data_IF_835328124638
#
_entry.id   IF_835328124638
#
_cell.length_a   1.000
_cell.length_b   1.000
_cell.length_c   1.000
_cell.angle_alpha   90.00
_cell.angle_beta   90.00
_cell.angle_gamma   90.00
#
_symmetry.space_group_name_H-M   'P 1'
#
loop_
_entity.id
_entity.type
_entity.pdbx_description
1 polymer ?
#
# COMPACT_ATOMS: atom_id res chain seq x y z
N UNK A 1 25.86 29.70 29.44
CA UNK A 1 26.71 28.89 28.98
C UNK A 1 26.39 27.84 28.16
N UNK A 2 25.81 28.12 27.03
CA UNK A 2 25.48 26.56 26.12
C UNK A 2 24.50 25.67 26.97
N UNK A 3 23.26 25.97 26.38
CA UNK A 3 22.42 24.56 25.98
C UNK A 3 22.93 23.29 24.90
N UNK A 4 23.27 22.71 25.13
CA UNK A 4 22.58 21.79 24.34
C UNK A 4 22.70 21.66 23.26
N UNK A 5 23.51 21.57 22.00
CA UNK A 5 23.46 21.72 20.39
C UNK A 5 23.57 20.19 19.59
N UNK A 6 23.59 18.94 20.80
CA UNK A 6 23.88 17.97 19.93
C UNK A 6 22.71 16.47 20.83
N UNK A 7 21.15 17.32 20.85
CA UNK A 7 20.06 16.57 21.51
C UNK A 7 19.90 15.50 20.11
N UNK A 8 20.17 14.92 19.65
CA UNK A 8 19.55 13.87 18.87
C UNK A 8 17.94 13.72 18.22
N UNK A 9 17.66 14.78 17.61
CA UNK A 9 16.14 15.39 17.46
C UNK A 9 14.84 13.67 17.06
N UNK A 10 15.69 13.07 16.15
CA UNK A 10 15.17 11.81 16.02
C UNK A 10 14.82 10.75 16.95
N UNK A 11 15.57 10.89 18.31
CA UNK A 11 15.25 10.04 19.64
C UNK A 11 14.33 10.76 20.44
N UNK A 12 14.17 11.63 20.15
CA UNK A 12 13.05 12.50 21.48
C UNK A 12 11.63 12.96 20.51
N UNK A 13 11.71 12.41 18.96
CA UNK A 13 9.95 12.05 18.36
C UNK A 13 8.82 11.82 19.84
N UNK A 14 8.06 12.34 19.65
CA UNK A 14 6.92 11.34 20.44
C UNK A 14 6.41 10.60 20.23
N UNK A 15 5.85 9.99 21.31
CA UNK A 15 5.19 8.25 21.25
C UNK A 15 3.65 8.58 21.16
N UNK A 16 2.98 7.87 20.69
CA UNK A 16 1.20 7.61 20.56
C UNK A 16 1.19 7.54 21.66
N UNK A 17 -0.22 8.03 22.46
CA UNK A 17 -0.41 7.36 23.86
C UNK A 17 -1.25 5.77 23.87
N UNK A 18 -0.54 5.40 24.75
CA UNK A 18 -1.40 4.17 25.38
C UNK A 18 -3.25 4.16 25.21
N UNK A 19 -3.61 5.28 25.58
CA UNK A 19 -4.87 5.39 25.22
C UNK A 19 -5.82 5.48 23.68
N UNK A 20 -4.18 5.56 22.67
CA UNK A 20 -4.90 5.35 21.00
C UNK A 20 -4.92 3.46 21.08
N UNK A 21 -3.84 2.96 21.64
CA UNK A 21 -3.76 1.71 21.41
C UNK A 21 -5.30 0.94 22.31
N UNK A 22 -5.32 1.39 23.38
CA UNK A 22 -6.59 0.76 23.92
C UNK A 22 -7.61 1.16 23.03
N UNK A 23 -8.42 2.04 22.53
CA UNK A 23 -9.46 2.17 21.63
C UNK A 23 -9.35 1.46 20.41
N UNK A 24 -8.07 1.33 19.80
CA UNK A 24 -7.95 0.49 18.44
C UNK A 24 -8.34 -0.57 18.39
N UNK A 25 -9.95 -0.74 17.23
CA UNK A 25 -10.34 -2.33 16.37
C UNK A 25 -9.24 -3.28 17.00
N UNK A 26 -10.32 -4.26 17.46
CA UNK A 26 -9.88 -5.76 17.89
C UNK A 26 -8.36 -6.13 16.73
N UNK A 27 -8.85 -5.81 15.66
CA UNK A 27 -7.89 -5.99 14.21
C UNK A 27 -6.51 -5.06 13.86
N UNK A 28 -6.51 -4.15 14.68
CA UNK A 28 -5.35 -3.40 14.97
C UNK A 28 -4.83 -3.68 15.84
N UNK A 29 -5.02 -3.69 16.96
CA UNK A 29 -4.74 -4.46 18.44
C UNK A 29 -3.77 -5.25 18.05
N UNK A 30 -4.54 -6.61 17.30
CA UNK A 30 -3.82 -7.35 16.98
C UNK A 30 -2.63 -7.76 16.56
N UNK A 31 -2.37 -6.69 15.25
CA UNK A 31 -1.32 -6.23 14.69
C UNK A 31 -0.09 -5.61 15.86
N UNK A 32 -0.60 -4.79 16.46
CA UNK A 32 0.24 -3.70 17.51
C UNK A 32 0.93 -4.67 18.66
N UNK A 33 0.02 -5.82 19.44
CA UNK A 33 0.05 -6.31 21.00
C UNK A 33 1.73 -6.72 20.60
N UNK A 34 2.20 -7.56 19.74
CA UNK A 34 3.46 -7.76 19.53
C UNK A 34 4.34 -7.23 19.71
N UNK A 35 4.34 -5.87 19.92
CA UNK A 35 5.72 -5.45 19.72
C UNK A 35 5.43 -4.45 21.32
N UNK A 36 6.43 -5.06 22.30
CA UNK A 36 6.96 -4.39 23.63
C UNK A 36 7.48 -2.82 23.42
N UNK A 37 8.53 -2.54 22.00
CA UNK A 37 8.82 -1.53 21.97
C UNK A 37 8.03 -1.03 21.59
N UNK A 38 7.82 0.45 22.56
CA UNK A 38 6.77 2.03 21.97
C UNK A 38 7.01 2.58 20.30
N UNK A 39 8.23 2.00 19.85
CA UNK A 39 8.98 2.80 18.94
C UNK A 39 7.97 1.93 17.74
N UNK A 40 8.70 1.05 17.53
CA UNK A 40 8.27 -0.32 17.28
C UNK A 40 6.68 -0.19 16.70
N UNK A 41 6.20 -0.03 17.90
CA UNK A 41 4.57 -0.39 18.19
C UNK A 41 4.16 1.08 17.04
N UNK A 42 4.20 2.05 17.40
CA UNK A 42 3.50 3.20 16.64
C UNK A 42 4.27 3.15 15.13
N UNK A 43 5.99 2.55 14.79
CA UNK A 43 6.27 2.15 13.34
C UNK A 43 5.18 1.14 12.85
N UNK A 44 4.87 -0.03 13.60
CA UNK A 44 3.93 -0.43 12.75
C UNK A 44 2.28 -0.53 12.94
N UNK A 45 2.08 0.86 13.39
CA UNK A 45 0.58 0.95 13.67
C UNK A 45 0.85 2.20 12.02
N UNK A 46 1.68 3.09 12.27
CA UNK A 46 1.52 3.98 11.21
C UNK A 46 1.35 3.37 9.84
N UNK A 47 2.52 2.09 9.73
CA UNK A 47 2.81 1.60 8.78
C UNK A 47 1.40 0.54 8.38
N UNK A 48 0.51 0.45 9.35
CA UNK A 48 -0.48 -0.44 8.93
C UNK A 48 -1.89 0.18 8.71
N UNK A 49 -1.57 1.63 8.97
CA UNK A 49 -2.74 2.67 8.47
C UNK A 49 -2.34 2.92 7.16
N UNK A 50 -1.26 2.76 6.74
CA UNK A 50 -0.82 3.79 5.44
C UNK A 50 -0.96 2.38 4.42
N UNK A 51 -1.13 1.10 4.86
CA UNK A 51 -1.31 -0.29 3.92
C UNK A 51 -3.15 -0.38 3.76
N UNK A 52 -3.51 0.14 4.57
CA UNK A 52 -5.08 -0.35 4.53
C UNK A 52 -5.84 1.49 4.06
N UNK A 53 -4.96 2.84 4.21
CA UNK A 53 -5.45 3.92 3.09
C UNK A 53 -5.75 3.16 1.76
N UNK A 54 -5.07 2.67 1.26
CA UNK A 54 -4.91 1.71 0.14
C UNK A 54 -5.97 0.44 -0.44
N UNK A 55 -5.78 -0.16 0.87
CA UNK A 55 -6.98 -1.10 0.66
C UNK A 55 -8.68 -1.11 0.44
N UNK A 56 -8.84 0.01 1.18
CA UNK A 56 -9.89 0.82 1.36
C UNK A 56 -10.31 1.96 0.30
N UNK A 57 -10.26 1.18 -1.02
CA UNK A 57 -10.85 1.85 -2.12
C UNK A 57 -12.48 2.38 -2.14
N UNK A 58 -12.86 2.10 -1.57
CA UNK A 58 -14.42 2.24 -1.13
C UNK A 58 -14.73 3.39 0.06
N UNK A 59 -13.72 3.24 0.83
CA UNK A 59 -13.41 4.64 1.92
C UNK A 59 -13.55 5.66 1.37
N UNK A 60 -14.61 6.35 -0.34
CA UNK A 60 -14.25 7.73 -0.68
C UNK A 60 -15.18 8.69 -0.69
N UNK A 61 -15.32 9.72 -0.28
CA UNK A 61 -15.96 10.61 -0.52
C UNK A 61 -15.89 11.58 -1.15
N UNK A 62 -17.09 12.91 -1.61
CA UNK A 62 -17.24 13.95 -2.41
C UNK A 62 -17.09 15.01 -1.88
N UNK A 63 -15.93 15.75 -1.99
CA UNK A 63 -15.35 17.00 -1.68
C UNK A 63 -15.48 17.90 -2.89
N UNK A 64 -15.57 19.35 -2.55
CA UNK A 64 -15.58 20.03 -3.96
C UNK A 64 -15.67 19.71 -4.96
N UNK A 65 -16.79 18.59 -5.46
CA UNK A 65 -17.09 17.84 -6.44
C UNK A 65 -16.46 17.29 -7.25
N UNK A 66 -15.18 16.83 -6.38
CA UNK A 66 -14.26 15.65 -6.10
C UNK A 66 -14.73 14.58 -5.54
N UNK A 67 -14.10 13.21 -6.44
CA UNK A 67 -13.99 11.89 -5.46
C UNK A 67 -12.47 11.84 -4.52
N UNK A 68 -12.44 11.83 -3.57
CA UNK A 68 -11.16 11.80 -2.69
C UNK A 68 -11.35 10.41 -1.42
N UNK A 69 -10.38 9.72 -1.80
CA UNK A 69 -10.22 8.62 -0.64
C UNK A 69 -9.15 8.81 0.50
N UNK A 70 -9.31 7.84 1.44
CA UNK A 70 -8.24 7.88 2.49
C UNK A 70 -7.13 8.10 2.20
N UNK A 71 -6.26 8.33 1.07
CA UNK A 71 -4.57 8.12 0.63
C UNK A 71 -3.59 8.48 2.05
N UNK A 72 -3.25 7.99 2.50
CA UNK A 72 -2.17 7.98 3.40
C UNK A 72 -0.74 7.61 2.95
N UNK A 73 0.23 8.72 2.95
CA UNK A 73 1.48 8.52 2.49
C UNK A 73 2.33 8.29 3.93
N UNK A 74 3.04 7.54 4.23
CA UNK A 74 3.81 7.05 4.95
C UNK A 74 5.44 7.05 4.88
N UNK A 75 6.33 8.18 5.66
CA UNK A 75 7.40 8.21 5.39
C UNK A 75 8.57 8.04 6.54
N UNK A 76 8.98 6.90 7.81
CA UNK A 76 9.69 6.62 8.51
C UNK A 76 11.16 6.89 8.60
N UNK A 77 11.21 8.17 9.29
CA UNK A 77 12.78 8.45 9.76
C UNK A 77 13.24 8.15 11.08
N UNK A 78 14.22 7.38 11.22
CA UNK A 78 14.71 6.85 12.58
C UNK A 78 16.17 6.80 12.03
N UNK A 79 16.74 6.47 13.32
CA UNK A 79 18.42 6.41 12.95
C UNK A 79 18.74 4.80 12.94
N UNK A 80 19.94 4.46 12.26
CA UNK A 80 20.23 3.22 12.21
C UNK A 80 20.10 2.06 13.42
N UNK A 81 19.22 1.03 13.28
CA UNK A 81 19.04 0.03 14.07
C UNK A 81 17.82 0.25 15.21
N UNK A 82 17.33 1.90 14.79
CA UNK A 82 15.77 2.16 15.67
C UNK A 82 14.57 1.41 15.10
N UNK A 83 15.04 0.05 15.05
CA UNK A 83 13.73 -0.64 14.69
C UNK A 83 12.69 -0.61 13.41
N UNK A 84 12.71 0.44 12.87
CA UNK A 84 12.71 0.34 10.91
C UNK A 84 12.31 -0.49 10.30
N UNK A 85 12.83 -1.77 10.41
CA UNK A 85 12.56 -3.21 10.13
C UNK A 85 11.06 -4.01 10.28
N UNK A 86 10.39 -2.86 11.38
CA UNK A 86 9.39 -3.83 11.89
C UNK A 86 7.97 -3.49 10.59
N UNK A 87 8.41 -2.51 10.27
CA UNK A 87 7.44 -2.18 9.15
C UNK A 87 6.74 -2.95 7.81
N UNK A 88 7.74 -3.73 7.58
CA UNK A 88 7.56 -4.87 6.88
C UNK A 88 6.54 -6.01 6.91
N UNK A 89 6.44 -6.33 8.52
CA UNK A 89 4.99 -6.74 8.90
C UNK A 89 3.70 -6.57 7.99
N UNK A 90 3.28 -5.27 8.44
CA UNK A 90 2.66 -4.34 7.62
C UNK A 90 1.79 -4.93 6.70
N UNK A 91 2.97 -4.91 5.62
CA UNK A 91 3.02 -5.48 4.09
C UNK A 91 2.19 -7.09 4.25
N UNK A 92 2.12 -8.08 5.11
CA UNK A 92 1.38 -8.74 5.25
C UNK A 92 -0.75 -8.30 5.28
N UNK A 93 -0.64 -7.39 5.84
CA UNK A 93 -2.54 -7.13 5.66
C UNK A 93 -2.41 -6.93 3.89
N UNK A 94 -2.05 -6.27 2.78
CA UNK A 94 -1.98 -5.79 1.84
C UNK A 94 -1.95 -7.33 0.96
N UNK A 95 -0.87 -8.46 1.41
CA UNK A 95 -0.48 -9.45 0.60
C UNK A 95 -1.59 -10.22 -0.36
N UNK A 96 -2.98 -10.66 0.37
CA UNK A 96 -3.70 -11.47 0.17
C UNK A 96 -4.55 -10.72 -1.23
N UNK A 97 -4.47 -9.07 -0.97
CA UNK A 97 -4.85 -8.70 -2.60
C UNK A 97 -4.46 -8.44 -3.34
N UNK A 98 -2.84 -7.74 -2.94
CA UNK A 98 -1.75 -7.62 -4.03
C UNK A 98 -1.47 -8.97 -4.89
N UNK A 99 -1.71 -10.01 -3.87
CA UNK A 99 -1.02 -11.60 -4.55
C UNK A 99 -2.56 -11.63 -5.60
N UNK A 100 -3.99 -11.59 -5.17
CA UNK A 100 -4.82 -11.84 -6.08
C UNK A 100 -5.01 -10.64 -7.39
N UNK A 101 -4.63 -9.56 -7.40
CA UNK A 101 -4.46 -8.65 -8.16
C UNK A 101 -3.32 -8.72 -9.22
N UNK A 102 -2.43 -9.20 -8.64
CA UNK A 102 -1.33 -9.56 -9.31
C UNK A 102 -1.70 -11.20 -10.33
N UNK A 103 -2.25 -12.14 -9.79
CA UNK A 103 -2.93 -13.45 -10.54
C UNK A 103 -3.62 -12.39 -11.66
N UNK A 104 -4.87 -11.72 -11.52
CA UNK A 104 -5.71 -11.72 -12.10
C UNK A 104 -5.02 -10.58 -13.58
N UNK A 105 -3.96 -9.83 -13.45
CA UNK A 105 -3.11 -9.17 -14.23
C UNK A 105 -2.19 -10.01 -15.44
N UNK A 106 -2.27 -11.06 -14.55
CA UNK A 106 -1.02 -12.25 -15.19
C UNK A 106 -2.12 -13.02 -16.17
N UNK A 107 -3.10 -12.85 -15.85
CA UNK A 107 -4.06 -13.80 -16.51
C UNK A 107 -4.77 -12.33 -18.14
N UNK A 108 -5.12 -11.73 -17.31
CA UNK A 108 -5.36 -10.30 -18.26
C UNK A 108 -4.32 -10.30 -19.27
N UNK A 109 -3.07 -9.95 -18.87
CA UNK A 109 -1.84 -10.12 -20.02
C UNK A 109 -1.63 -11.44 -21.04
N UNK A 110 -2.23 -12.85 -20.51
CA UNK A 110 -2.08 -13.34 -21.35
C UNK A 110 -2.59 -13.68 -22.60
N UNK A 111 -4.24 -13.28 -21.67
CA UNK A 111 -5.48 -12.87 -23.20
C UNK A 111 -5.07 -11.95 -23.62
N UNK A 112 -4.54 -10.82 -23.50
CA UNK A 112 -4.49 -10.05 -24.37
C UNK A 112 -2.95 -10.29 -25.75
N UNK A 113 -2.22 -11.11 -24.91
CA UNK A 113 -1.06 -12.02 -25.65
C UNK A 113 -1.79 -12.44 -26.54
N UNK A 114 -2.71 -13.71 -26.63
CA UNK A 114 -3.38 -14.74 -27.39
C UNK A 114 -4.01 -13.69 -28.30
N UNK A 115 -5.00 -13.08 -28.00
CA UNK A 115 -5.61 -12.05 -28.82
C UNK A 115 -4.85 -11.64 -30.20
N UNK A 116 -4.37 -10.76 -29.67
CA UNK A 116 -2.60 -10.12 -30.47
C UNK A 116 -2.35 -11.21 -31.22
N UNK A 117 -2.16 -12.62 -31.12
CA UNK A 117 -1.71 -13.69 -31.94
C UNK A 117 -2.88 -13.78 -32.97
N UNK A 118 -4.04 -13.99 -32.98
CA UNK A 118 -5.25 -13.91 -33.54
C UNK A 118 -5.12 -13.39 -34.32
N UNK A 119 -5.39 -12.11 -33.64
CA UNK A 119 -5.98 -10.39 -34.23
C UNK A 119 -4.31 -10.24 -35.96
N UNK A 120 -3.50 -10.71 -35.65
CA UNK A 120 -1.98 -10.68 -36.57
C UNK A 120 -2.40 -11.89 -37.24
N UNK A 121 -2.58 -12.88 -36.84
CA UNK A 121 -2.97 -13.68 -37.98
C UNK A 121 -4.12 -13.16 -38.71
N UNK A 122 -4.99 -12.69 -38.49
CA UNK A 122 -6.14 -11.96 -38.93
C UNK A 122 -5.91 -11.18 -39.99
N UNK A 123 -5.12 -10.18 -39.78
CA UNK A 123 -4.53 -9.27 -40.98
C UNK A 123 -3.57 -9.55 -41.90
N UNK A 124 -2.95 -10.62 -41.57
CA UNK A 124 -2.05 -11.20 -42.73
C UNK A 124 -2.78 -12.01 -43.65
N UNK A 125 -4.09 -12.66 -43.25
CA UNK A 125 -4.88 -13.42 -44.30
C UNK A 125 -5.84 -12.41 -45.07
N UNK A 126 -6.71 -11.60 -44.33
CA UNK A 126 -7.44 -10.44 -44.98
C UNK A 126 -7.05 -9.34 -44.59
N UNK A 127 -6.39 -8.36 -45.57
CA UNK A 127 -6.64 -6.83 -45.01
C UNK A 127 -8.11 -6.37 -44.96
N UNK A 128 -8.58 -6.03 -45.68
CA UNK A 128 -10.03 -5.13 -45.95
C UNK A 128 -11.04 -5.69 -44.87
N UNK A 129 -10.99 -6.68 -43.84
CA UNK A 129 -12.18 -7.04 -43.19
C UNK A 129 -11.38 -6.87 -41.15
N UNK A 130 -10.43 -6.83 -41.42
CA UNK A 130 -9.62 -7.04 -39.87
C UNK A 130 -10.78 -6.09 -38.61
N UNK A 131 -10.55 -7.03 -38.34
CA UNK A 131 -11.19 -6.38 -36.45
C UNK A 131 -10.27 -5.35 -35.85
N UNK A 132 -10.89 -3.99 -35.01
CA UNK A 132 -9.67 -2.98 -34.25
C UNK A 132 -9.06 -4.43 -33.10
N UNK A 133 -7.51 -3.07 -33.08
CA UNK A 133 -6.69 -4.50 -31.99
C UNK A 133 -7.06 -4.30 -31.30
N UNK A 134 -6.68 -5.78 -30.16
CA UNK A 134 -7.26 -5.78 -28.80
C UNK A 134 -6.50 -4.52 -28.19
N UNK A 135 -7.43 -4.44 -27.28
CA UNK A 135 -7.17 -2.99 -25.98
C UNK A 135 -6.16 -3.82 -25.12
N UNK A 136 -5.68 -3.12 -24.79
CA UNK A 136 -4.15 -2.96 -23.40
C UNK A 136 -5.19 -2.79 -22.54
N UNK A 137 -5.42 -3.56 -22.12
CA UNK A 137 -5.61 -4.15 -20.08
C UNK A 137 -5.36 -2.70 -19.52
N UNK A 138 -5.73 -2.27 -18.72
CA UNK A 138 -5.40 -1.32 -17.78
C UNK A 138 -5.23 -2.05 -16.72
N UNK A 139 -3.64 -1.92 -16.13
CA UNK A 139 -3.05 -2.98 -14.98
C UNK A 139 -3.36 -2.45 -13.90
#
# INVERSE_FOLDING_TARGET
>A
MTQDITTNKLQTSPIIWDSVYDALPDFLKACTCHFSDERERDVVLTSCLSVLSVILSDAAGTYSNERVGPNLFTMIVAPAASGKGVMKYAQYLGAAIHNEMVKENKLLKKKFEDDMLVWRSQVKQNKDEVKPSPDKPRY
#
